data_IF_973237598370
#
_entry.id   IF_973237598370
#
_cell.length_a   1.000
_cell.length_b   1.000
_cell.length_c   1.000
_cell.angle_alpha   90.00
_cell.angle_beta   90.00
_cell.angle_gamma   90.00
#
_symmetry.space_group_name_H-M   'P 1'
#
loop_
_entity.id
_entity.type
_entity.pdbx_description
1 polymer ?
#
# COMPACT_ATOMS: atom_id res chain seq x y z
N UNK A 1 21.56 36.67 35.14
CA UNK A 1 23.28 37.07 34.65
C UNK A 1 23.28 37.58 33.40
N UNK A 2 23.92 38.67 33.03
CA UNK A 2 24.21 39.38 32.21
C UNK A 2 24.76 38.41 30.92
N UNK A 3 24.02 37.94 29.86
CA UNK A 3 24.63 37.08 29.07
C UNK A 3 24.90 38.57 27.67
N UNK A 4 26.36 38.31 27.64
CA UNK A 4 26.57 39.66 26.00
C UNK A 4 26.48 38.78 24.92
N UNK A 5 25.66 39.04 24.07
CA UNK A 5 25.01 38.35 22.93
C UNK A 5 25.88 39.26 21.64
N UNK A 6 26.88 38.80 20.98
CA UNK A 6 27.36 39.18 20.00
C UNK A 6 27.27 38.49 18.55
N UNK A 7 26.71 39.68 17.64
CA UNK A 7 26.60 38.56 16.13
C UNK A 7 27.59 39.24 15.31
N UNK A 8 28.32 38.57 14.35
CA UNK A 8 29.39 39.01 13.21
C UNK A 8 28.78 38.23 12.07
N UNK A 9 28.55 39.01 11.05
CA UNK A 9 28.54 38.84 9.60
C UNK A 9 30.12 39.19 9.06
N UNK A 10 30.35 37.76 8.58
CA UNK A 10 31.98 37.70 7.84
C UNK A 10 31.25 37.52 6.00
N UNK A 11 31.76 38.14 5.32
CA UNK A 11 31.81 37.93 3.69
C UNK A 11 33.44 37.08 3.59
N UNK A 12 31.76 35.74 2.80
CA UNK A 12 33.18 34.51 2.67
C UNK A 12 33.05 34.60 0.59
N UNK A 13 34.30 34.92 0.48
CA UNK A 13 34.14 35.02 -0.90
C UNK A 13 32.98 34.66 -1.94
N UNK A 14 32.50 35.66 -2.62
CA UNK A 14 31.77 35.35 -3.81
C UNK A 14 30.13 35.38 -2.97
N UNK A 15 29.52 36.28 -2.86
CA UNK A 15 27.94 36.07 -2.23
C UNK A 15 27.46 35.95 -1.36
N UNK A 16 28.10 34.76 -0.65
CA UNK A 16 27.98 33.76 0.25
C UNK A 16 28.46 34.69 1.99
N UNK A 17 27.50 34.99 2.56
CA UNK A 17 28.01 35.55 4.35
C UNK A 17 27.60 34.19 4.91
N UNK A 18 28.71 33.96 6.08
CA UNK A 18 28.56 33.64 7.16
C UNK A 18 28.34 34.55 8.49
N UNK A 19 26.97 34.03 9.01
CA UNK A 19 26.44 34.49 10.19
C UNK A 19 27.21 33.62 11.19
N UNK A 20 27.79 34.29 12.16
CA UNK A 20 28.27 34.17 13.19
C UNK A 20 27.52 34.17 14.73
N UNK A 21 27.21 33.40 15.72
CA UNK A 21 26.37 34.13 16.66
C UNK A 21 27.10 33.36 18.14
N UNK A 22 28.22 34.68 18.59
CA UNK A 22 28.48 34.80 19.63
C UNK A 22 27.80 34.64 21.25
N UNK A 23 28.18 33.91 22.09
CA UNK A 23 27.97 33.94 23.35
C UNK A 23 28.45 33.69 24.54
N UNK A 24 28.86 34.88 25.24
CA UNK A 24 29.94 34.53 25.85
C UNK A 24 29.01 35.15 27.76
N UNK A 25 29.07 33.77 28.38
CA UNK A 25 28.62 32.92 29.75
C UNK A 25 30.09 33.03 30.72
N UNK A 26 29.69 33.94 31.99
CA UNK A 26 30.51 33.13 33.22
C UNK A 26 30.64 31.75 33.39
N UNK A 27 31.23 30.39 33.45
CA UNK A 27 30.55 29.35 33.79
C UNK A 27 31.76 29.35 35.40
N UNK A 28 31.24 28.57 36.02
CA UNK A 28 32.15 28.22 37.57
C UNK A 28 32.31 26.85 37.08
N UNK A 29 33.57 26.38 36.95
CA UNK A 29 33.65 25.17 36.14
C UNK A 29 34.87 25.34 35.65
N UNK A 30 36.04 24.81 35.33
CA UNK A 30 36.95 24.24 34.42
C UNK A 30 36.95 24.60 33.41
N UNK A 31 37.36 25.30 32.48
CA UNK A 31 37.85 25.61 31.24
C UNK A 31 38.27 24.33 30.26
N UNK A 32 37.61 23.47 29.32
CA UNK A 32 38.58 22.82 28.45
C UNK A 32 39.57 23.27 27.79
N UNK A 33 40.53 22.74 28.07
CA UNK A 33 42.16 22.77 27.25
C UNK A 33 41.86 22.46 26.01
N UNK A 34 42.64 23.33 24.77
CA UNK A 34 42.60 23.52 23.50
C UNK A 34 42.90 21.89 22.84
N UNK A 35 42.83 21.12 23.70
CA UNK A 35 43.22 19.44 22.92
C UNK A 35 41.78 18.27 23.13
N UNK A 36 40.62 19.19 23.76
CA UNK A 36 39.81 18.16 24.15
C UNK A 36 38.25 18.21 22.85
N UNK A 37 39.12 19.48 21.77
CA UNK A 37 37.87 19.56 20.51
C UNK A 37 38.62 18.60 19.91
N UNK A 38 39.66 18.08 19.48
CA UNK A 38 39.98 17.08 18.32
C UNK A 38 39.93 15.69 19.20
N UNK A 39 38.93 14.99 19.19
CA UNK A 39 38.62 13.48 19.51
C UNK A 39 37.40 13.19 19.81
N UNK A 40 36.80 13.07 18.66
CA UNK A 40 35.61 12.64 17.76
C UNK A 40 36.49 11.70 16.34
N UNK A 41 36.30 10.16 17.20
CA UNK A 41 36.77 9.26 16.30
C UNK A 41 37.23 9.57 14.81
N UNK A 42 38.23 9.98 14.47
CA UNK A 42 38.51 9.82 13.09
C UNK A 42 37.49 8.46 12.37
N UNK A 43 37.93 7.30 12.72
CA UNK A 43 37.13 6.01 12.27
C UNK A 43 35.69 5.82 12.05
N UNK A 44 35.07 6.52 13.35
CA UNK A 44 33.79 6.27 13.07
C UNK A 44 32.95 7.29 12.11
N UNK A 45 33.83 8.07 11.75
CA UNK A 45 33.10 9.48 10.72
C UNK A 45 33.33 9.25 9.51
N UNK A 46 34.77 8.41 9.32
CA UNK A 46 35.63 7.72 8.01
C UNK A 46 34.98 6.48 7.37
N UNK A 47 34.21 5.57 8.65
CA UNK A 47 32.89 4.58 8.91
C UNK A 47 31.91 5.31 7.81
N UNK A 48 31.41 5.89 8.75
CA UNK A 48 30.15 6.52 7.97
C UNK A 48 30.15 7.16 6.70
N UNK A 49 31.15 7.76 6.13
CA UNK A 49 31.60 8.59 4.85
C UNK A 49 31.60 7.05 4.16
N UNK A 50 32.39 6.16 4.33
CA UNK A 50 32.74 4.63 3.06
C UNK A 50 31.52 4.72 2.80
N UNK A 51 30.56 4.15 4.55
CA UNK A 51 28.94 3.60 4.02
C UNK A 51 28.20 4.52 3.20
N UNK A 52 28.06 5.81 3.13
CA UNK A 52 27.22 6.78 2.82
C UNK A 52 28.19 6.82 1.21
N UNK A 53 29.81 6.56 0.99
CA UNK A 53 30.05 6.51 -0.28
C UNK A 53 29.45 5.37 -1.00
N UNK A 54 29.29 4.28 -0.75
CA UNK A 54 29.11 2.62 -0.87
C UNK A 54 27.40 2.73 -1.24
N UNK A 55 26.88 3.22 -0.37
CA UNK A 55 24.86 3.66 -0.81
C UNK A 55 24.59 5.00 -1.63
N UNK A 56 25.99 5.61 -2.44
CA UNK A 56 25.60 6.91 -3.53
C UNK A 56 26.22 6.09 -4.39
N UNK A 57 27.13 5.18 -3.75
CA UNK A 57 27.61 4.54 -5.89
C UNK A 57 26.50 3.30 -6.26
N UNK A 58 26.12 3.05 -5.07
CA UNK A 58 25.23 1.97 -5.33
C UNK A 58 23.57 2.45 -5.95
N UNK A 59 23.40 3.52 -5.27
CA UNK A 59 22.19 4.41 -5.86
C UNK A 59 22.83 5.25 -7.36
N UNK A 60 23.56 5.40 -7.44
CA UNK A 60 24.17 5.77 -8.66
C UNK A 60 24.34 4.87 -9.72
N UNK A 61 24.53 3.63 -9.44
CA UNK A 61 24.85 2.29 -10.47
C UNK A 61 23.53 1.97 -10.82
N UNK A 62 22.71 2.03 -9.97
CA UNK A 62 20.74 1.48 -10.22
C UNK A 62 20.51 2.75 -10.66
N UNK A 63 20.49 4.06 -10.95
CA UNK A 63 20.42 5.27 -11.48
C UNK A 63 20.67 4.60 -13.22
N UNK A 64 22.02 4.69 -13.20
CA UNK A 64 22.72 4.58 -14.38
C UNK A 64 22.71 3.22 -15.27
N UNK A 65 22.31 2.40 -14.66
CA UNK A 65 21.99 0.90 -15.00
C UNK A 65 20.52 0.79 -16.32
N UNK A 66 19.76 1.69 -15.61
CA UNK A 66 18.20 2.18 -16.58
C UNK A 66 17.56 0.86 -15.96
N UNK A 67 18.26 0.21 -14.35
CA UNK A 67 17.51 -0.97 -14.31
C UNK A 67 16.53 -0.54 -12.84
N UNK A 68 15.25 -0.79 -13.60
CA UNK A 68 13.69 -1.27 -12.96
C UNK A 68 13.47 -2.42 -12.73
N UNK A 69 14.42 -2.95 -13.08
CA UNK A 69 14.22 -4.61 -12.91
C UNK A 69 15.43 -5.37 -12.38
N UNK A 70 16.08 -4.74 -11.31
CA UNK A 70 17.65 -5.51 -10.80
C UNK A 70 16.55 -5.86 -9.26
N UNK A 71 16.18 -7.43 -9.27
CA UNK A 71 15.89 -8.09 -8.32
C UNK A 71 16.68 -7.72 -7.34
N UNK A 72 16.58 -7.54 -6.05
CA UNK A 72 17.00 -7.79 -4.81
C UNK A 72 16.50 -8.64 -3.58
N UNK A 73 15.12 -9.20 -3.75
CA UNK A 73 14.99 -9.54 -2.36
C UNK A 73 13.39 -9.00 -1.99
N UNK A 74 12.75 -8.66 -3.07
CA UNK A 74 11.67 -8.17 -3.06
C UNK A 74 10.34 -9.49 -2.89
N UNK A 75 9.44 -9.03 -2.74
CA UNK A 75 8.57 -10.67 -3.26
C UNK A 75 8.18 -10.91 -5.18
N UNK A 76 8.09 -11.69 -5.36
CA UNK A 76 7.71 -12.08 -6.98
C UNK A 76 6.58 -11.86 -6.86
N UNK A 77 6.15 -11.48 -8.46
CA UNK A 77 4.66 -10.98 -9.01
C UNK A 77 3.75 -12.15 -8.83
N UNK A 78 4.31 -13.27 -8.96
CA UNK A 78 3.81 -14.64 -8.77
C UNK A 78 3.57 -15.06 -7.54
N UNK A 79 3.77 -14.71 -6.46
CA UNK A 79 3.66 -14.95 -5.29
C UNK A 79 2.69 -13.96 -4.78
N UNK A 80 1.97 -12.90 -5.21
CA UNK A 80 0.74 -12.12 -5.22
C UNK A 80 -0.48 -13.25 -5.24
N UNK A 81 -0.99 -13.19 -4.34
CA UNK A 81 -2.75 -13.69 -3.78
C UNK A 81 -3.43 -12.37 -3.78
N UNK A 82 -4.21 -12.24 -4.70
CA UNK A 82 -5.53 -11.06 -4.63
C UNK A 82 -6.53 -11.76 -3.84
N UNK A 83 -7.05 -11.46 -3.05
CA UNK A 83 -8.20 -12.05 -2.72
C UNK A 83 -9.55 -10.72 -2.86
N UNK A 84 -10.17 -10.80 -3.92
CA UNK A 84 -11.58 -10.00 -4.42
C UNK A 84 -12.80 -10.34 -3.92
N UNK A 85 -13.33 -9.37 -3.80
CA UNK A 85 -14.98 -9.97 -3.41
C UNK A 85 -15.72 -8.59 -3.15
N UNK A 86 -16.71 -8.78 -2.43
CA UNK A 86 -16.86 -7.51 -1.47
C UNK A 86 -17.20 -7.82 -0.16
N UNK A 87 -16.95 -6.61 1.13
CA UNK A 87 -16.87 -6.40 2.50
C UNK A 87 -18.16 -7.24 2.60
N UNK A 88 -17.76 -8.05 4.50
CA UNK A 88 -18.84 -9.30 4.61
C UNK A 88 -18.58 -10.53 4.16
N UNK A 89 -17.83 -10.87 2.77
CA UNK A 89 -17.91 -12.10 2.32
C UNK A 89 -16.74 -13.21 2.89
N UNK A 90 -16.42 -12.79 4.25
CA UNK A 90 -15.25 -14.00 5.15
C UNK A 90 -14.21 -13.89 4.85
N UNK A 91 -13.69 -12.21 3.62
CA UNK A 91 -12.55 -11.84 3.19
C UNK A 91 -11.15 -11.69 4.82
N UNK A 92 -11.76 -11.61 6.12
CA UNK A 92 -11.28 -11.25 6.83
C UNK A 92 -10.40 -12.80 7.69
N UNK A 93 -11.62 -13.53 7.44
CA UNK A 93 -11.69 -15.36 8.36
C UNK A 93 -10.21 -15.78 7.04
N UNK A 94 -10.58 -15.51 5.92
CA UNK A 94 -9.71 -16.27 5.00
C UNK A 94 -8.47 -15.41 4.62
N UNK A 95 -8.21 -14.30 4.85
CA UNK A 95 -6.64 -13.72 5.49
C UNK A 95 -6.00 -13.81 6.20
N UNK A 96 -6.68 -14.44 7.63
CA UNK A 96 -6.62 -14.85 8.62
C UNK A 96 -5.55 -16.24 8.35
N UNK A 97 -6.58 -17.42 8.08
CA UNK A 97 -5.69 -18.27 7.81
C UNK A 97 -4.83 -18.59 6.85
N UNK A 98 -4.56 -17.65 5.30
CA UNK A 98 -3.58 -18.23 4.81
C UNK A 98 -2.53 -17.19 5.24
N UNK A 99 -2.71 -16.15 6.47
CA UNK A 99 -1.53 -15.51 6.95
C UNK A 99 -0.74 -16.13 7.97
N UNK A 100 -1.47 -17.19 8.40
CA UNK A 100 -0.92 -18.14 9.55
C UNK A 100 -0.01 -18.98 8.91
N UNK A 101 -0.26 -19.43 7.57
CA UNK A 101 0.71 -20.31 7.08
C UNK A 101 2.27 -19.91 6.58
N UNK A 102 2.82 -21.05 6.73
CA UNK A 102 4.89 -20.26 6.91
C UNK A 102 4.99 -19.89 5.37
N UNK A 103 5.93 -19.04 5.73
CA UNK A 103 6.28 -18.11 4.43
C UNK A 103 5.16 -17.18 4.19
N UNK A 104 3.77 -16.72 4.55
CA UNK A 104 2.89 -16.43 4.32
C UNK A 104 2.72 -14.85 5.11
N UNK A 105 2.25 -13.36 4.35
CA UNK A 105 2.01 -12.69 5.00
C UNK A 105 0.40 -12.24 4.62
N UNK A 106 -0.38 -11.30 5.13
CA UNK A 106 -1.73 -10.77 4.46
C UNK A 106 -1.73 -9.52 4.55
N UNK A 107 -1.78 -8.61 3.84
CA UNK A 107 -1.89 -7.23 3.23
C UNK A 107 -3.62 -6.86 3.51
N UNK A 108 -4.07 -6.65 5.06
CA UNK A 108 -5.12 -6.55 4.95
C UNK A 108 -5.62 -4.76 4.07
N UNK A 109 -6.40 -4.86 3.43
CA UNK A 109 -7.03 -3.56 2.88
C UNK A 109 -6.28 -2.58 2.52
N UNK A 110 -5.15 -2.63 1.35
CA UNK A 110 -4.36 -1.72 0.90
C UNK A 110 -5.16 -0.55 0.06
N UNK A 111 -6.36 -0.64 -0.20
CA UNK A 111 -7.36 0.67 -0.81
C UNK A 111 -6.37 0.92 -2.01
N UNK A 112 -5.65 -0.52 -2.83
CA UNK A 112 -5.21 0.07 -4.27
C UNK A 112 -6.28 0.59 -5.08
N UNK A 113 -6.89 -0.70 -5.06
CA UNK A 113 -8.22 -1.28 -5.88
C UNK A 113 -9.00 -0.01 -6.30
N UNK A 114 -9.12 0.62 -4.79
CA UNK A 114 -10.08 1.69 -4.49
C UNK A 114 -9.76 3.00 -5.15
N UNK A 115 -8.60 3.28 -4.81
CA UNK A 115 -7.61 4.92 -5.47
C UNK A 115 -7.66 4.66 -6.75
N UNK A 116 -7.45 3.75 -7.53
CA UNK A 116 -7.33 3.85 -8.96
C UNK A 116 -8.56 2.89 -9.75
N UNK A 117 -9.24 2.41 -8.97
CA UNK A 117 -10.31 1.71 -9.37
C UNK A 117 -11.81 3.01 -9.35
N UNK A 118 -11.65 3.36 -8.58
CA UNK A 118 -12.72 4.46 -8.22
C UNK A 118 -12.27 5.78 -8.88
N UNK A 119 -11.15 5.93 -9.26
CA UNK A 119 -10.94 7.23 -10.32
C UNK A 119 -10.99 6.58 -11.81
N UNK A 120 -10.75 5.48 -11.98
CA UNK A 120 -11.41 4.96 -13.74
C UNK A 120 -12.18 4.67 -13.63
N UNK A 121 -12.92 3.79 -13.10
CA UNK A 121 -14.15 3.42 -13.34
C UNK A 121 -15.54 4.11 -12.78
N UNK A 122 -15.39 4.69 -11.93
CA UNK A 122 -16.72 5.24 -10.82
C UNK A 122 -16.72 6.64 -11.34
N UNK A 123 -15.58 7.52 -11.32
CA UNK A 123 -15.77 9.21 -11.47
C UNK A 123 -15.02 9.25 -13.10
N UNK A 124 -14.01 8.57 -13.31
CA UNK A 124 -13.86 8.59 -14.96
C UNK A 124 -15.13 8.50 -16.17
N UNK A 125 -15.75 9.16 -16.17
CA UNK A 125 -16.28 8.52 -17.82
C UNK A 125 -15.91 8.09 -18.68
N UNK A 126 -16.10 7.60 -20.02
CA UNK A 126 -15.67 7.35 -21.20
C UNK A 126 -14.98 8.51 -21.92
N UNK A 127 -15.83 10.07 -22.05
CA UNK A 127 -14.93 10.16 -22.98
C UNK A 127 -13.61 11.56 -21.81
N UNK A 128 -14.06 10.75 -20.40
CA UNK A 128 -12.44 11.84 -19.91
C UNK A 128 -11.50 10.43 -19.85
N UNK A 129 -11.64 8.99 -19.87
CA UNK A 129 -10.39 8.25 -19.92
C UNK A 129 -10.23 8.50 -21.30
N UNK A 130 -10.91 8.87 -22.87
CA UNK A 130 -10.27 9.34 -23.75
C UNK A 130 -9.34 10.32 -24.00
N UNK A 131 -9.27 11.21 -23.10
CA UNK A 131 -8.61 12.57 -22.82
C UNK A 131 -6.88 12.33 -22.13
N UNK A 132 -6.12 12.84 -23.11
CA UNK A 132 -4.67 12.56 -23.30
C UNK A 132 -3.89 13.67 -21.98
N UNK A 133 -4.94 14.55 -21.18
CA UNK A 133 -5.04 15.48 -20.17
C UNK A 133 -5.01 14.62 -18.94
N UNK A 134 -5.82 13.46 -18.99
CA UNK A 134 -5.95 12.63 -17.96
C UNK A 134 -5.15 12.06 -16.94
N UNK A 135 -4.89 11.91 -16.34
CA UNK A 135 -3.61 11.00 -15.62
C UNK A 135 -3.54 9.05 -15.98
N UNK A 136 -4.89 8.97 -15.78
CA UNK A 136 -5.37 7.80 -15.89
C UNK A 136 -6.02 7.44 -17.13
N UNK A 137 -5.69 8.38 -18.65
CA UNK A 137 -5.98 8.54 -19.78
C UNK A 137 -5.89 7.15 -20.54
N UNK A 138 -7.02 6.79 -21.60
CA UNK A 138 -6.31 5.42 -22.34
C UNK A 138 -5.41 5.64 -23.30
N UNK A 139 -4.71 6.86 -24.34
CA UNK A 139 -3.92 6.89 -24.47
C UNK A 139 -2.70 6.54 -23.97
N UNK A 140 -2.43 6.80 -22.89
CA UNK A 140 -1.17 6.23 -21.90
C UNK A 140 -1.56 4.86 -21.28
N UNK A 141 -2.37 4.14 -21.29
CA UNK A 141 -2.70 3.11 -20.57
C UNK A 141 -1.65 2.27 -20.17
N UNK A 142 -1.02 2.37 -21.07
CA UNK A 142 0.52 1.31 -21.01
C UNK A 142 1.34 2.13 -19.75
N UNK A 143 1.79 3.20 -19.81
CA UNK A 143 2.69 3.71 -18.70
C UNK A 143 2.30 3.85 -17.59
N UNK A 144 0.63 4.18 -17.65
CA UNK A 144 0.49 4.45 -15.73
C UNK A 144 -0.21 3.03 -15.24
N UNK A 145 -0.27 2.03 -16.39
CA UNK A 145 -0.17 0.76 -15.64
C UNK A 145 0.58 -0.17 -14.82
N UNK A 146 1.73 0.61 -15.61
CA UNK A 146 3.28 0.03 -15.15
C UNK A 146 3.71 0.66 -13.89
N UNK A 147 3.48 1.79 -13.59
CA UNK A 147 3.44 2.60 -12.79
C UNK A 147 2.62 1.97 -11.33
N UNK A 148 1.86 1.39 -11.84
CA UNK A 148 0.41 1.26 -10.59
C UNK A 148 1.17 -0.54 -10.26
N UNK A 149 1.83 -0.95 -11.39
CA UNK A 149 2.73 -2.05 -10.94
C UNK A 149 4.07 -2.20 -10.03
N UNK A 150 4.36 -0.92 -10.71
CA UNK A 150 5.72 -0.09 -9.25
C UNK A 150 5.52 0.22 -8.07
N UNK A 151 3.99 0.79 -7.91
CA UNK A 151 3.71 1.48 -6.77
C UNK A 151 3.24 0.13 -5.76
N UNK A 152 2.49 -0.68 -5.91
CA UNK A 152 2.30 -1.74 -6.06
C UNK A 152 3.53 -2.89 -5.16
N UNK A 153 4.14 -3.50 -6.21
CA UNK A 153 5.12 -3.88 -5.61
C UNK A 153 6.15 -3.62 -4.88
N UNK A 154 6.34 -1.75 -4.83
CA UNK A 154 7.39 -1.20 -3.88
C UNK A 154 6.88 -0.75 -3.07
N UNK A 155 5.82 -0.64 -2.38
CA UNK A 155 4.83 -0.78 -1.72
C UNK A 155 4.72 -2.11 -0.43
N UNK A 156 4.63 -3.18 -1.21
CA UNK A 156 4.97 -4.00 -1.07
C UNK A 156 6.23 -4.49 -0.27
N UNK A 157 7.02 -4.59 -0.74
CA UNK A 157 8.66 -4.85 -0.19
C UNK A 157 8.93 -3.66 1.07
N UNK A 158 8.38 -2.46 0.78
CA UNK A 158 8.51 -1.50 2.00
C UNK A 158 8.00 -1.85 3.48
N UNK A 159 6.80 -3.13 3.00
CA UNK A 159 5.74 -3.48 4.35
C UNK A 159 6.57 -4.47 4.77
N UNK A 160 6.80 -5.38 4.20
CA UNK A 160 6.82 -6.61 4.16
C UNK A 160 8.29 -7.48 3.81
N UNK A 161 9.17 -6.69 4.39
CA UNK A 161 10.91 -7.30 4.05
C UNK A 161 11.49 -8.41 4.01
N UNK A 162 10.58 -9.14 5.28
CA UNK A 162 11.16 -10.29 5.57
C UNK A 162 10.83 -11.50 5.00
N UNK A 163 9.61 -10.60 3.87
CA UNK A 163 8.94 -12.37 2.92
C UNK A 163 10.11 -12.80 1.91
N UNK A 164 10.51 -12.13 1.45
CA UNK A 164 12.01 -11.80 0.36
C UNK A 164 11.11 -12.58 -0.96
N UNK A 165 12.36 -13.46 -1.45
CA UNK A 165 11.45 -14.28 -2.93
C UNK A 165 11.07 -15.62 -2.57
N UNK A 166 11.02 -16.28 -1.28
CA UNK A 166 10.44 -17.48 -1.17
C UNK A 166 8.92 -17.05 -0.73
N UNK A 167 8.49 -15.69 -0.03
CA UNK A 167 7.02 -15.30 0.84
C UNK A 167 5.94 -15.76 -0.21
N UNK A 168 4.89 -15.27 0.25
CA UNK A 168 3.57 -15.21 -0.11
C UNK A 168 2.87 -13.81 0.48
N UNK A 169 1.94 -13.53 -0.44
CA UNK A 169 1.58 -11.92 0.11
C UNK A 169 -0.07 -12.22 -0.40
N UNK A 170 -0.62 -12.37 0.51
CA UNK A 170 -2.40 -12.56 0.55
C UNK A 170 -2.55 -11.04 0.47
N UNK A 171 -3.21 -10.16 -0.38
CA UNK A 171 -3.45 -8.92 -0.73
C UNK A 171 -5.21 -8.94 -0.72
N UNK A 172 -5.84 -8.17 0.53
CA UNK A 172 -7.40 -8.27 1.00
C UNK A 172 -7.82 -6.99 0.08
N UNK A 173 -8.59 -7.14 -1.21
CA UNK A 173 -8.84 -6.17 -1.43
C UNK A 173 -10.62 -6.27 -1.56
N UNK A 174 -11.37 -6.40 -0.72
CA UNK A 174 -12.88 -6.51 -0.45
C UNK A 174 -13.50 -5.29 -0.60
N UNK A 175 -12.67 -4.37 -0.63
CA UNK A 175 -13.15 -3.06 -0.73
C UNK A 175 -12.67 -2.11 -1.98
N UNK A 176 -11.54 -2.32 -2.46
CA UNK A 176 -10.85 -2.32 -3.63
C UNK A 176 -11.19 -3.41 -5.02
N UNK A 177 -11.61 -4.09 -4.70
CA UNK A 177 -12.55 -4.94 -5.48
C UNK A 177 -13.19 -4.20 -7.12
N UNK A 178 -13.19 -2.73 -7.07
CA UNK A 178 -13.56 -2.38 -8.22
C UNK A 178 -12.52 -1.75 -9.29
N UNK A 179 -11.78 -1.71 -8.42
CA UNK A 179 -10.06 -1.50 -9.03
C UNK A 179 -9.41 -2.97 -9.84
N UNK A 180 -9.95 -4.53 -9.58
CA UNK A 180 -9.47 -5.33 -9.48
C UNK A 180 -8.91 -5.87 -11.03
N UNK A 181 -9.84 -4.77 -11.87
CA UNK A 181 -9.17 -5.36 -13.19
C UNK A 181 -8.20 -4.72 -13.63
N UNK A 182 -7.70 -3.57 -13.03
CA UNK A 182 -6.54 -2.55 -13.08
C UNK A 182 -5.38 -3.49 -12.44
N UNK A 183 -5.86 -3.94 -11.49
CA UNK A 183 -4.44 -5.07 -10.14
C UNK A 183 -3.79 -6.17 -11.16
N UNK A 184 -4.89 -6.80 -12.04
CA UNK A 184 -4.72 -7.99 -12.48
C UNK A 184 -4.11 -7.76 -13.99
N UNK A 185 -4.68 -6.29 -14.37
CA UNK A 185 -3.25 -6.28 -15.41
C UNK A 185 -1.97 -5.89 -15.47
N UNK A 186 -2.05 -5.06 -13.96
CA UNK A 186 -0.60 -4.57 -13.85
C UNK A 186 0.16 -5.60 -12.87
N UNK A 187 -0.51 -6.63 -12.50
CA UNK A 187 0.07 -8.02 -12.09
C UNK A 187 -0.64 -9.40 -12.93
N UNK A 188 -0.30 -9.56 -13.98
CA UNK A 188 -0.74 -10.84 -14.53
C UNK A 188 -0.62 -11.57 -13.97
N UNK A 189 0.67 -11.97 -13.49
CA UNK A 189 1.45 -13.32 -12.94
C UNK A 189 0.85 -13.81 -11.82
N UNK A 190 0.38 -12.87 -10.96
CA UNK A 190 -0.34 -12.92 -9.43
C UNK A 190 -1.48 -14.11 -9.73
N UNK A 191 -1.39 -14.63 -8.26
CA UNK A 191 -2.65 -15.38 -8.54
C UNK A 191 -4.02 -14.61 -7.88
N UNK A 192 -5.40 -15.17 -8.14
CA UNK A 192 -6.47 -14.70 -7.79
C UNK A 192 -7.76 -15.02 -6.84
N UNK A 193 -7.80 -15.10 -6.26
CA UNK A 193 -9.62 -15.58 -5.25
C UNK A 193 -10.63 -14.67 -5.41
N UNK A 194 -11.27 -14.81 -6.29
CA UNK A 194 -12.94 -14.77 -6.22
C UNK A 194 -13.87 -15.13 -5.00
N UNK A 195 -14.01 -14.51 -4.15
CA UNK A 195 -14.53 -14.95 -2.95
C UNK A 195 -16.09 -14.17 -2.90
N UNK A 196 -17.10 -15.11 -3.27
CA UNK A 196 -18.22 -15.07 -3.06
C UNK A 196 -19.12 -15.28 -1.76
N UNK A 197 -20.06 -14.60 -1.60
CA UNK A 197 -21.02 -14.79 0.02
C UNK A 197 -22.43 -14.76 -0.93
N UNK A 198 -23.55 -15.01 -0.36
CA UNK A 198 -25.22 -14.86 -0.82
C UNK A 198 -25.05 -13.10 -0.80
N UNK A 199 -25.46 -12.88 -1.69
CA UNK A 199 -25.46 -11.06 -1.37
C UNK A 199 -26.17 -10.50 -0.54
N UNK A 200 -27.53 -11.52 -0.01
CA UNK A 200 -28.76 -11.08 0.53
C UNK A 200 -27.78 -11.17 2.05
N UNK A 201 -27.16 -12.38 2.30
CA UNK A 201 -26.25 -12.33 3.42
C UNK A 201 -25.65 -11.15 3.48
N UNK A 202 -25.01 -11.10 2.79
CA UNK A 202 -23.87 -9.81 2.53
C UNK A 202 -24.89 -8.25 3.04
N UNK A 203 -25.75 -8.15 2.55
CA UNK A 203 -26.56 -6.51 2.83
C UNK A 203 -27.09 -6.85 4.24
N UNK A 204 -27.23 -8.23 4.58
CA UNK A 204 -28.74 -8.22 5.86
C UNK A 204 -27.18 -7.81 6.89
N UNK A 205 -26.07 -8.73 6.68
CA UNK A 205 -24.58 -8.39 7.58
C UNK A 205 -24.47 -6.92 7.68
N UNK A 206 -24.64 -6.30 6.68
CA UNK A 206 -24.35 -4.84 6.71
C UNK A 206 -25.13 -3.92 7.08
N UNK A 207 -26.42 -4.47 7.10
CA UNK A 207 -27.25 -3.84 7.84
C UNK A 207 -27.51 -3.79 9.16
N UNK A 208 -27.71 -5.05 9.89
CA UNK A 208 -27.36 -5.33 10.92
C UNK A 208 -25.81 -4.74 11.92
N UNK A 209 -24.78 -4.67 11.03
CA UNK A 209 -23.76 -3.95 11.27
C UNK A 209 -23.92 -2.51 11.25
N UNK A 210 -24.91 -1.74 10.95
CA UNK A 210 -24.92 -0.40 10.56
C UNK A 210 -26.25 0.59 11.52
N UNK A 211 -26.86 -0.63 11.72
CA UNK A 211 -28.19 -0.34 12.70
C UNK A 211 -27.54 0.28 14.49
N UNK A 212 -28.45 1.25 15.16
CA UNK A 212 -28.47 1.74 16.26
C UNK A 212 -27.65 1.05 17.36
N UNK A 213 -26.72 1.06 18.24
CA UNK A 213 -26.48 0.21 18.98
C UNK A 213 -25.01 -0.84 18.74
N UNK A 214 -24.96 -0.74 17.39
CA UNK A 214 -24.29 -2.24 16.99
C UNK A 214 -22.61 -0.84 16.33
N UNK A 215 -21.29 -2.02 16.19
CA UNK A 215 -20.44 -1.33 16.39
C UNK A 215 -20.09 -0.28 14.94
N UNK A 216 -21.11 -0.47 13.82
CA UNK A 216 -20.49 0.34 12.54
C UNK A 216 -22.06 1.42 12.18
N UNK A 217 -22.70 1.60 13.62
CA UNK A 217 -23.69 2.93 13.72
C UNK A 217 -23.34 4.06 13.40
N UNK A 218 -23.45 4.69 12.97
CA UNK A 218 -23.53 6.45 12.77
C UNK A 218 -24.84 6.88 13.49
N UNK A 219 -24.27 8.98 13.76
CA UNK A 219 -25.94 9.26 14.11
C UNK A 219 -26.52 9.55 12.91
N UNK A 220 -27.55 9.01 12.78
CA UNK A 220 -28.99 9.11 12.04
C UNK A 220 -28.57 8.24 10.68
N UNK A 221 -28.07 6.67 10.78
CA UNK A 221 -27.40 5.88 10.06
C UNK A 221 -28.97 5.69 9.49
N UNK A 222 -28.85 5.61 7.91
CA UNK A 222 -29.48 5.30 7.01
C UNK A 222 -30.27 3.98 7.25
N UNK A 223 -29.16 2.94 7.37
CA UNK A 223 -29.96 1.87 8.24
C UNK A 223 -31.23 1.47 9.14
N UNK A 224 -31.25 2.79 10.18
CA UNK A 224 -32.46 3.17 11.19
C UNK A 224 -33.21 4.15 10.40
N UNK A 225 -32.83 4.79 9.84
CA UNK A 225 -33.56 6.29 9.19
C UNK A 225 -34.53 5.58 7.99
N UNK A 226 -33.91 4.95 7.21
CA UNK A 226 -34.44 3.91 6.11
C UNK A 226 -33.41 2.95 5.41
N UNK A 227 -33.97 1.84 5.87
CA UNK A 227 -33.56 0.97 5.73
C UNK A 227 -33.89 0.05 4.25
N UNK A 228 -35.11 0.06 3.71
CA UNK A 228 -34.81 -0.05 2.24
C UNK A 228 -33.83 0.79 1.56
N UNK A 229 -33.92 2.11 1.26
CA UNK A 229 -32.64 2.59 0.29
C UNK A 229 -32.22 2.39 0.72
N UNK A 230 -31.29 2.26 2.26
CA UNK A 230 -29.89 1.63 3.01
C UNK A 230 -29.61 -0.01 2.21
N UNK A 231 -30.67 -0.65 2.11
CA UNK A 231 -30.41 -2.29 1.42
C UNK A 231 -30.25 -1.93 -0.31
N UNK A 232 -31.28 -0.71 -0.80
CA UNK A 232 -31.38 -0.31 -2.37
C UNK A 232 -29.49 -0.36 -2.71
N UNK A 233 -29.16 0.67 -2.06
CA UNK A 233 -27.64 1.25 -1.66
C UNK A 233 -26.78 0.42 -1.66
N UNK A 234 -26.98 -0.81 -0.62
CA UNK A 234 -25.73 -1.62 -0.64
C UNK A 234 -26.19 -2.51 -1.41
N UNK A 235 -27.00 -3.27 -2.09
CA UNK A 235 -27.59 -3.87 -3.21
C UNK A 235 -26.27 -3.35 -4.57
N UNK A 236 -26.77 -1.80 -4.98
CA UNK A 236 -26.47 -1.40 -5.95
C UNK A 236 -24.93 -1.49 -5.79
N UNK A 237 -24.25 -1.09 -4.82
CA UNK A 237 -22.69 -1.08 -4.38
C UNK A 237 -22.05 -2.70 -4.85
N UNK A 238 -22.74 -3.59 -4.48
CA UNK A 238 -22.48 -5.36 -3.96
C UNK A 238 -22.10 -5.83 -5.87
N UNK A 239 -23.20 -4.77 -6.08
CA UNK A 239 -23.35 -5.54 -8.12
C UNK A 239 -21.97 -4.77 -8.87
N UNK A 240 -21.76 -3.18 -7.98
CA UNK A 240 -20.90 -2.28 -9.37
C UNK A 240 -19.20 -3.17 -8.65
N UNK A 241 -18.86 -3.17 -7.41
CA UNK A 241 -17.60 -4.14 -7.26
C UNK A 241 -17.43 -5.20 -7.11
N UNK A 242 -18.56 -6.39 -7.11
CA UNK A 242 -18.41 -7.06 -7.07
C UNK A 242 -18.23 -7.83 -9.02
N UNK A 243 -18.95 -7.21 -9.59
CA UNK A 243 -19.02 -6.79 -11.08
C UNK A 243 -17.80 -6.89 -11.49
N UNK A 244 -16.97 -5.95 -10.86
CA UNK A 244 -15.53 -5.55 -11.26
C UNK A 244 -14.66 -6.68 -11.26
N UNK A 245 -14.52 -7.31 -9.39
CA UNK A 245 -14.38 -8.50 -9.32
C UNK A 245 -14.46 -9.46 -10.02
N UNK A 246 -15.69 -9.86 -10.93
CA UNK A 246 -15.84 -10.99 -12.04
C UNK A 246 -15.51 -10.58 -12.99
N UNK A 247 -15.37 -9.36 -13.56
CA UNK A 247 -14.71 -8.64 -14.86
C UNK A 247 -13.43 -9.49 -14.65
N UNK A 248 -12.56 -8.86 -13.69
CA UNK A 248 -10.53 -9.66 -13.59
C UNK A 248 -10.55 -10.53 -13.30
N UNK A 249 -11.67 -11.74 -12.27
CA UNK A 249 -11.17 -12.89 -12.19
C UNK A 249 -11.25 -13.81 -13.73
N UNK A 250 -12.39 -13.35 -14.39
CA UNK A 250 -12.64 -13.99 -15.80
C UNK A 250 -11.59 -13.43 -16.76
N UNK A 251 -11.10 -12.42 -17.16
CA UNK A 251 -10.03 -11.85 -18.08
C UNK A 251 -8.35 -12.80 -17.29
N UNK A 252 -8.73 -13.09 -16.12
CA UNK A 252 -7.18 -13.26 -15.60
C UNK A 252 -7.19 -14.78 -16.32
N UNK A 253 -5.41 -14.67 -16.51
CA UNK A 253 -5.28 -16.26 -17.29
C UNK A 253 -4.01 -16.85 -16.75
N UNK A 254 -3.62 -16.25 -15.31
CA UNK A 254 -2.84 -17.02 -14.56
C UNK A 254 -4.06 -17.92 -13.43
N UNK A 255 -3.16 -18.30 -12.16
CA UNK A 255 -3.74 -19.22 -11.21
C UNK A 255 -4.87 -18.46 -10.55
N UNK A 256 -5.74 -19.30 -10.79
CA UNK A 256 -7.18 -18.24 -10.25
C UNK A 256 -8.05 -19.41 -9.68
N UNK A 257 -9.13 -19.00 -8.24
CA UNK A 257 -10.09 -19.95 -8.10
C UNK A 257 -11.38 -19.41 -7.95
N UNK A 258 -12.56 -19.45 -7.78
CA UNK A 258 -13.46 -18.74 -6.81
C UNK A 258 -13.99 -20.26 -6.07
N UNK A 259 -14.40 -19.06 -5.18
CA UNK A 259 -14.99 -19.90 -3.52
C UNK A 259 -15.82 -19.25 -2.67
N UNK A 260 -16.83 -20.03 -2.16
CA UNK A 260 -18.17 -19.35 -1.74
C UNK A 260 -17.87 -19.68 0.19
N UNK A 261 -17.96 -18.22 0.41
CA UNK A 261 -18.03 -18.01 2.06
C UNK A 261 -18.74 -19.32 2.65
N UNK A 262 -19.78 -20.19 1.63
CA UNK A 262 -20.74 -20.98 2.47
C UNK A 262 -19.87 -22.60 2.55
N UNK A 263 -19.16 -22.64 1.40
CA UNK A 263 -18.20 -23.77 0.58
C UNK A 263 -17.05 -23.84 1.88
N UNK A 264 -16.43 -22.79 2.08
CA UNK A 264 -15.34 -22.05 3.02
C UNK A 264 -15.75 -22.41 3.96
N UNK A 265 -17.04 -22.25 4.60
CA UNK A 265 -17.66 -22.45 6.33
C UNK A 265 -17.37 -24.25 6.42
N UNK A 266 -18.02 -24.55 5.58
CA UNK A 266 -18.14 -26.32 5.56
C UNK A 266 -16.88 -26.82 5.37
N UNK A 267 -16.42 -26.53 4.68
CA UNK A 267 -14.96 -27.44 4.43
C UNK A 267 -13.72 -26.87 3.80
N UNK A 268 -13.43 -25.53 5.41
CA UNK A 268 -12.40 -25.01 5.06
C UNK A 268 -10.65 -25.48 4.36
N UNK A 269 -10.46 -26.51 4.86
CA UNK A 269 -9.29 -27.85 4.09
C UNK A 269 -9.45 -27.79 2.75
N UNK A 270 -10.40 -28.50 2.46
CA UNK A 270 -10.98 -28.69 0.82
C UNK A 270 -10.59 -27.58 0.41
N UNK A 271 -11.10 -26.43 0.49
CA UNK A 271 -11.31 -25.13 -0.25
C UNK A 271 -10.23 -24.40 -0.53
N UNK A 272 -9.25 -24.13 0.99
CA UNK A 272 -7.89 -24.03 0.54
C UNK A 272 -7.04 -24.32 -0.34
N UNK A 273 -7.03 -26.35 0.00
CA UNK A 273 -6.16 -27.00 -0.95
C UNK A 273 -6.58 -26.57 -2.15
N UNK A 274 -7.43 -25.66 -2.73
CA UNK A 274 -7.80 -25.43 -4.42
C UNK A 274 -7.06 -24.18 -4.71
N UNK A 275 -6.82 -23.27 -3.63
CA UNK A 275 -6.16 -21.91 -3.36
C UNK A 275 -4.61 -22.31 -4.36
N UNK A 276 -4.36 -23.47 -3.72
CA UNK A 276 -2.13 -23.60 -3.40
C UNK A 276 -1.95 -24.80 -4.66
#
# INVERSE_FOLDING_TARGET
MPNLEQHAVLDVAGNVRAYLRFEVGIIRGEVPGRADVLGRPSDLLHEQLASRDREISRLRARLAAGDSNATNGGIPPEHFIWVFGVARTGSSWLGAMMGDLDDHATWYEPYVGDVFGYAYYMRAGEQQREREDYILGDPYRRAWIRSLRTFILEGADARFPELGENGYLVVKEPNGSVGAPLLVEALPESRVILLVRDPRDVVASLLAAHKEGSWGAGEDALADTDPDEFVRQRARMYNASFGKAWEAYEAHRGRKVATRYEDLRYDALGELQKVY
#
